data_IF_763493580487
#
_entry.id   IF_763493580487
#
_cell.length_a   1.000
_cell.length_b   1.000
_cell.length_c   1.000
_cell.angle_alpha   90.00
_cell.angle_beta   90.00
_cell.angle_gamma   90.00
#
_symmetry.space_group_name_H-M   'P 1'
#
loop_
_entity.id
_entity.type
_entity.pdbx_description
1 polymer ?
#
# COMPACT_ATOMS: atom_id res chain seq x y z
N UNK A 1 8.42 -11.71 -37.11
CA UNK A 1 6.75 -11.28 -36.69
C UNK A 1 6.86 -9.86 -35.95
N UNK A 2 6.85 -8.78 -36.39
CA UNK A 2 6.90 -7.45 -35.54
C UNK A 2 5.64 -6.75 -35.39
N UNK A 3 5.62 -6.93 -34.12
CA UNK A 3 3.96 -6.40 -33.30
C UNK A 3 3.80 -5.03 -33.48
N UNK A 4 3.16 -4.46 -34.07
CA UNK A 4 2.89 -3.09 -34.53
C UNK A 4 2.78 -2.42 -33.04
N UNK A 5 3.58 -1.56 -32.23
CA UNK A 5 2.59 -0.76 -30.84
C UNK A 5 1.56 0.42 -31.66
N UNK A 6 0.41 0.41 -30.77
CA UNK A 6 -0.22 1.02 -31.09
C UNK A 6 0.01 2.57 -30.44
N UNK A 7 -0.48 3.85 -31.11
CA UNK A 7 0.09 4.73 -30.58
C UNK A 7 -0.89 5.22 -29.42
N UNK A 8 -2.05 5.05 -29.24
CA UNK A 8 -2.10 5.24 -27.73
C UNK A 8 -1.90 4.02 -26.53
N UNK A 9 -0.72 3.01 -26.94
CA UNK A 9 0.09 2.35 -25.88
C UNK A 9 1.29 3.17 -25.98
N UNK A 10 1.68 3.95 -26.58
CA UNK A 10 2.91 4.47 -26.99
C UNK A 10 2.79 5.53 -25.78
N UNK A 11 1.70 6.34 -25.99
CA UNK A 11 1.05 7.12 -25.06
C UNK A 11 1.31 6.84 -23.57
N UNK A 12 0.23 5.63 -23.57
CA UNK A 12 0.43 4.89 -22.20
C UNK A 12 1.74 4.71 -21.36
N UNK A 13 2.64 3.99 -22.18
CA UNK A 13 4.00 3.98 -21.57
C UNK A 13 4.72 4.63 -21.24
N UNK A 14 4.62 6.42 -22.11
CA UNK A 14 5.45 7.48 -21.83
C UNK A 14 4.81 8.11 -20.36
N UNK A 15 3.17 8.30 -20.23
CA UNK A 15 3.33 8.98 -19.15
C UNK A 15 3.13 7.63 -17.81
N UNK A 16 3.35 6.49 -17.86
CA UNK A 16 3.60 5.37 -16.89
C UNK A 16 5.28 5.65 -16.45
N UNK A 17 6.10 5.85 -17.40
CA UNK A 17 7.32 6.64 -17.42
C UNK A 17 7.63 7.74 -16.43
N UNK A 18 6.52 8.66 -16.66
CA UNK A 18 6.61 9.51 -15.87
C UNK A 18 6.25 9.52 -14.59
N UNK A 19 5.35 8.50 -14.25
CA UNK A 19 4.36 8.22 -12.77
C UNK A 19 5.17 7.62 -12.33
N UNK A 20 5.87 6.32 -12.96
CA UNK A 20 6.78 5.17 -11.92
C UNK A 20 7.97 5.90 -11.24
N UNK A 21 8.90 6.84 -11.55
CA UNK A 21 10.13 7.12 -10.77
C UNK A 21 9.57 8.66 -9.91
N UNK A 22 8.31 8.78 -9.89
CA UNK A 22 8.01 9.78 -8.61
C UNK A 22 7.41 8.77 -7.76
N UNK A 23 6.63 7.52 -7.95
CA UNK A 23 6.32 6.61 -6.60
C UNK A 23 7.20 6.19 -6.25
N UNK A 24 8.47 5.76 -7.12
CA UNK A 24 9.63 5.19 -6.39
C UNK A 24 10.36 6.30 -5.73
N UNK A 25 10.56 7.74 -5.84
CA UNK A 25 11.23 9.01 -5.32
C UNK A 25 10.69 8.77 -3.73
N UNK A 26 8.81 8.52 -3.93
CA UNK A 26 8.08 8.83 -2.62
C UNK A 26 8.15 7.79 -1.75
N UNK A 27 8.17 6.13 -2.33
CA UNK A 27 8.40 5.11 -1.48
C UNK A 27 9.72 5.51 -0.99
N UNK A 28 10.95 5.63 -1.53
CA UNK A 28 12.58 6.03 -0.93
C UNK A 28 12.22 7.03 0.13
N UNK A 29 11.68 8.34 -0.36
CA UNK A 29 11.86 9.38 0.95
C UNK A 29 11.03 9.04 2.30
N UNK A 30 10.15 7.97 2.06
CA UNK A 30 9.43 7.03 2.99
C UNK A 30 10.20 6.21 3.96
N UNK A 31 10.91 5.73 3.63
CA UNK A 31 11.78 4.45 3.78
C UNK A 31 12.53 5.03 4.50
N UNK A 32 13.56 6.43 3.98
CA UNK A 32 14.69 7.02 4.56
C UNK A 32 14.05 7.67 5.73
N UNK A 33 12.87 8.43 5.67
CA UNK A 33 12.45 8.69 6.95
C UNK A 33 12.02 7.71 8.15
N UNK A 34 12.06 6.24 7.60
CA UNK A 34 11.78 5.52 9.05
C UNK A 34 12.80 6.13 10.38
N UNK A 35 11.91 5.71 11.60
CA UNK A 35 12.82 5.49 12.63
C UNK A 35 13.72 4.32 13.11
N UNK A 36 14.79 4.06 13.33
CA UNK A 36 15.34 3.20 13.91
C UNK A 36 14.67 2.41 15.21
N UNK A 37 14.20 1.02 14.55
CA UNK A 37 13.57 0.62 16.09
C UNK A 37 14.41 0.30 17.31
N UNK A 38 15.65 0.44 17.03
CA UNK A 38 16.19 -0.06 18.46
C UNK A 38 16.49 1.30 19.06
N UNK A 39 16.26 2.55 18.49
CA UNK A 39 15.83 4.09 19.06
C UNK A 39 14.78 4.37 19.32
N UNK A 40 14.07 3.51 19.37
CA UNK A 40 12.23 3.71 19.64
C UNK A 40 11.94 2.95 21.14
N UNK A 41 11.44 3.50 21.84
CA UNK A 41 10.91 2.78 23.20
C UNK A 41 9.68 1.80 22.79
N UNK A 42 9.60 0.52 23.47
CA UNK A 42 8.63 -0.57 23.58
C UNK A 42 7.31 -0.10 23.32
N UNK A 43 6.48 1.12 24.02
CA UNK A 43 5.50 1.69 23.36
C UNK A 43 5.24 2.59 22.03
N UNK A 44 6.21 2.60 21.70
CA UNK A 44 6.18 3.49 20.28
C UNK A 44 6.20 2.43 19.11
N UNK A 45 6.92 1.23 19.08
CA UNK A 45 7.45 0.14 18.16
C UNK A 45 5.90 -0.49 18.38
N UNK A 46 5.32 -0.74 19.26
CA UNK A 46 4.24 -1.41 20.00
C UNK A 46 2.84 -0.72 18.83
N UNK A 47 2.70 1.05 19.08
CA UNK A 47 2.52 1.75 18.38
C UNK A 47 2.50 1.72 17.47
N UNK A 48 3.21 1.32 16.63
CA UNK A 48 3.13 1.60 14.81
C UNK A 48 3.21 0.14 14.49
N UNK A 49 3.06 -1.40 14.86
CA UNK A 49 2.90 -2.34 14.50
C UNK A 49 1.28 -2.05 14.64
N UNK A 50 0.63 -2.04 15.69
CA UNK A 50 -0.48 -1.51 16.15
C UNK A 50 -1.26 -0.89 14.82
N UNK A 51 -1.27 0.60 15.08
CA UNK A 51 -1.56 0.90 13.64
C UNK A 51 -1.78 0.27 12.37
N UNK A 52 -0.68 -0.39 12.30
CA UNK A 52 -0.40 -0.59 10.49
C UNK A 52 -1.56 -1.67 10.68
N UNK A 53 -1.36 -2.77 12.00
CA UNK A 53 -2.62 -3.39 11.77
C UNK A 53 -3.88 -3.12 11.85
N UNK A 54 -4.22 -2.47 12.32
CA UNK A 54 -5.90 -1.44 12.49
C UNK A 54 -5.98 -1.28 10.97
N UNK A 55 -4.97 -1.08 10.09
CA UNK A 55 -5.40 -0.64 9.18
C UNK A 55 -5.06 -1.65 8.49
N UNK A 56 -4.39 -2.63 7.71
CA UNK A 56 -4.19 -3.21 7.25
C UNK A 56 -5.11 -4.82 7.08
N UNK A 57 -5.47 -5.06 8.27
CA UNK A 57 -5.81 -6.45 8.63
C UNK A 57 -7.33 -6.37 7.53
N UNK A 58 -8.26 -5.42 7.63
CA UNK A 58 -9.24 -4.76 7.24
C UNK A 58 -9.24 -4.21 5.88
N UNK A 59 -8.21 -4.20 5.00
CA UNK A 59 -8.40 -3.00 3.99
C UNK A 59 -7.84 -3.40 3.02
N UNK A 60 -6.60 -4.09 2.89
CA UNK A 60 -5.68 -4.40 2.17
C UNK A 60 -7.20 -4.84 0.91
N UNK A 61 -7.63 -6.09 0.97
CA UNK A 61 -8.34 -6.57 0.31
C UNK A 61 -9.76 -5.78 -0.19
N UNK A 62 -9.88 -4.90 0.43
CA UNK A 62 -10.93 -4.05 0.26
C UNK A 62 -10.55 -3.28 -0.62
N UNK A 63 -9.27 -2.72 -0.89
CA UNK A 63 -8.72 -1.69 -1.69
C UNK A 63 -8.51 -1.74 -3.06
N UNK A 64 -7.77 -3.29 -2.75
CA UNK A 64 -7.51 -4.35 -4.46
C UNK A 64 -9.17 -4.44 -5.01
N UNK A 65 -10.04 -4.89 -3.99
CA UNK A 65 -11.12 -5.15 -4.99
C UNK A 65 -11.89 -3.74 -5.31
N UNK A 66 -11.73 -2.84 -4.53
CA UNK A 66 -11.98 -1.44 -5.65
C UNK A 66 -11.51 -1.22 -6.34
N UNK A 67 -10.11 -0.76 -6.97
CA UNK A 67 -9.59 -1.19 -8.20
C UNK A 67 -9.70 -2.16 -9.20
N UNK A 68 -9.66 -3.45 -8.63
CA UNK A 68 -10.22 -4.30 -9.57
C UNK A 68 -11.57 -3.69 -10.57
N UNK A 69 -12.93 -3.45 -9.21
CA UNK A 69 -13.93 -3.20 -9.95
C UNK A 69 -13.65 -1.68 -10.66
N UNK A 70 -12.63 -0.81 -10.63
CA UNK A 70 -12.94 0.39 -11.11
C UNK A 70 -11.88 0.52 -12.45
N UNK A 71 -11.19 -0.94 -12.91
CA UNK A 71 -10.64 -0.92 -14.08
C UNK A 71 -11.63 -1.46 -15.23
N UNK A 72 -11.39 -0.33 -16.67
CA UNK A 72 -12.03 -1.28 -17.61
C UNK A 72 -11.20 -2.41 -18.49
N UNK A 73 -9.92 -2.00 -18.27
CA UNK A 73 -9.33 -3.12 -18.92
C UNK A 73 -9.39 -4.54 -18.16
N UNK A 74 -9.34 -4.96 -19.29
CA UNK A 74 -9.31 -6.96 -19.58
C UNK A 74 -8.36 -7.67 -19.26
N UNK A 75 -7.05 -6.53 -19.42
CA UNK A 75 -6.01 -7.03 -19.49
C UNK A 75 -5.54 -6.76 -18.01
N UNK A 76 -5.64 -5.74 -17.40
CA UNK A 76 -5.92 -5.37 -15.97
C UNK A 76 -5.69 -5.93 -15.37
N UNK A 77 -7.54 -6.41 -15.55
CA UNK A 77 -8.27 -7.68 -14.27
C UNK A 77 -7.22 -9.18 -14.15
N UNK A 78 -6.81 -9.59 -14.79
CA UNK A 78 -6.11 -10.71 -14.05
C UNK A 78 -4.91 -10.75 -13.48
N UNK A 79 -4.52 -9.25 -13.32
CA UNK A 79 -3.06 -8.80 -12.61
C UNK A 79 -3.72 -8.79 -11.32
N UNK A 80 -4.84 -8.10 -11.28
CA UNK A 80 -5.27 -7.48 -9.74
C UNK A 80 -5.81 -8.62 -9.39
N UNK A 81 -6.49 -9.78 -9.69
CA UNK A 81 -7.44 -10.66 -9.42
C UNK A 81 -6.10 -11.70 -8.70
N UNK A 82 -4.92 -12.03 -9.61
CA UNK A 82 -3.93 -13.19 -9.03
C UNK A 82 -3.14 -12.50 -7.62
N UNK A 83 -3.48 -11.58 -7.67
CA UNK A 83 -2.67 -10.39 -5.93
C UNK A 83 -3.63 -10.43 -5.31
N UNK A 84 -5.37 -10.57 -5.40
CA UNK A 84 -6.59 -10.85 -4.65
C UNK A 84 -6.59 -12.30 -4.13
N UNK A 85 -6.06 -13.04 -5.17
CA UNK A 85 -6.13 -14.56 -5.12
C UNK A 85 -5.12 -14.59 -3.63
N UNK A 86 -3.72 -14.55 -3.88
CA UNK A 86 -3.08 -14.51 -2.73
C UNK A 86 -3.47 -14.34 -1.64
N UNK A 87 -3.83 -12.62 -1.65
CA UNK A 87 -4.12 -12.51 -0.34
C UNK A 87 -5.44 -13.36 0.22
N UNK A 88 -6.13 -13.75 -0.50
CA UNK A 88 -7.29 -14.59 -0.28
C UNK A 88 -6.88 -15.64 0.76
N UNK A 89 -6.68 -17.03 -0.79
CA UNK A 89 -6.13 -18.39 -0.22
C UNK A 89 -5.36 -18.28 0.98
N UNK A 90 -4.28 -17.42 1.11
CA UNK A 90 -3.49 -17.78 1.97
C UNK A 90 -3.22 -16.84 3.76
N UNK A 91 -4.92 -16.12 3.49
CA UNK A 91 -5.39 -15.84 4.74
C UNK A 91 -4.57 -14.78 5.20
N UNK A 92 -3.72 -13.62 4.38
CA UNK A 92 -3.08 -12.62 4.58
C UNK A 92 -3.62 -11.82 6.12
N UNK A 93 -4.73 -11.53 5.83
CA UNK A 93 -5.54 -10.70 7.27
C UNK A 93 -5.18 -11.77 8.43
N UNK A 94 -5.61 -12.77 8.72
CA UNK A 94 -5.33 -13.85 9.68
C UNK A 94 -3.47 -13.80 9.76
N UNK A 95 -2.95 -14.03 8.94
CA UNK A 95 -1.65 -13.83 9.45
C UNK A 95 -0.58 -12.62 9.93
N UNK A 96 -1.04 -11.28 9.31
CA UNK A 96 -1.10 -10.30 10.36
C UNK A 96 -1.40 -9.56 11.29
N UNK A 97 -2.52 -10.44 11.80
CA UNK A 97 -3.04 -10.82 13.17
C UNK A 97 -2.15 -11.59 13.90
N UNK A 98 -1.64 -13.03 13.56
CA UNK A 98 -1.41 -13.49 14.58
C UNK A 98 0.53 -12.76 14.47
N UNK A 99 1.11 -12.03 13.69
CA UNK A 99 2.38 -10.88 13.91
C UNK A 99 2.26 -10.24 15.08
N UNK A 100 0.47 -9.59 14.67
CA UNK A 100 0.37 -8.51 15.95
C UNK A 100 0.02 -8.99 17.29
N UNK A 101 -0.10 -10.46 17.26
CA UNK A 101 -0.38 -10.76 18.44
C UNK A 101 0.89 -11.32 19.16
N UNK A 102 1.80 -11.88 18.38
CA UNK A 102 3.14 -11.84 18.93
C UNK A 102 4.08 -11.38 19.32
N UNK A 103 3.59 -10.28 18.74
CA UNK A 103 4.74 -8.82 19.15
C UNK A 103 4.08 -8.00 20.30
N UNK A 104 2.84 -8.83 20.72
CA UNK A 104 2.32 -7.41 21.93
C UNK A 104 1.43 -6.39 21.53
N UNK A 105 0.84 -6.22 20.48
CA UNK A 105 0.73 -5.35 19.33
C UNK A 105 -0.14 -5.28 18.95
N UNK A 106 -1.58 -6.35 19.46
CA UNK A 106 -2.80 -6.48 18.77
C UNK A 106 -3.96 -4.76 18.96
N UNK A 107 -4.35 -4.65 17.86
CA UNK A 107 -4.34 -3.00 18.17
C UNK A 107 -5.90 -2.86 18.94
N UNK A 108 -5.54 -1.82 19.34
CA UNK A 108 -6.63 -1.08 20.70
C UNK A 108 -7.86 0.08 19.49
N UNK A 109 -8.68 0.55 20.44
CA UNK A 109 -9.61 1.52 20.22
C UNK A 109 -8.22 3.03 19.92
N UNK A 110 -7.66 3.32 20.82
CA UNK A 110 -6.86 4.11 20.52
C UNK A 110 -6.06 4.19 19.45
N UNK A 111 -5.37 2.84 19.08
CA UNK A 111 -4.25 2.64 17.67
C UNK A 111 -5.40 3.09 16.69
N UNK A 112 -6.54 2.30 16.68
CA UNK A 112 -7.50 2.63 15.33
C UNK A 112 -8.06 3.78 15.53
N UNK A 113 -8.29 4.85 16.07
CA UNK A 113 -8.94 6.14 16.45
C UNK A 113 -7.45 7.11 15.79
N UNK A 114 -6.64 6.92 16.17
CA UNK A 114 -5.08 7.55 15.66
C UNK A 114 -5.11 7.55 14.02
N UNK A 115 -5.32 6.18 13.41
CA UNK A 115 -5.32 6.02 12.10
C UNK A 115 -6.84 6.71 11.62
N UNK A 116 -8.22 7.14 11.62
CA UNK A 116 -9.19 6.63 11.58
C UNK A 116 -9.67 7.83 9.93
N UNK A 117 -9.21 9.12 10.55
CA UNK A 117 -9.16 9.84 9.37
C UNK A 117 -8.63 9.72 8.21
N UNK A 118 -7.61 9.72 8.41
CA UNK A 118 -6.86 9.60 6.94
C UNK A 118 -6.92 7.81 6.41
N UNK A 119 -7.33 6.98 7.10
CA UNK A 119 -7.91 5.83 6.50
C UNK A 119 -9.44 6.21 5.97
N UNK A 120 -10.11 6.43 6.09
CA UNK A 120 -11.33 7.25 5.89
C UNK A 120 -11.49 8.12 4.54
N UNK A 121 -10.39 9.06 4.26
CA UNK A 121 -9.65 9.58 3.34
C UNK A 121 -9.38 8.82 2.01
N UNK A 122 -8.78 7.83 2.23
CA UNK A 122 -7.55 6.29 1.22
C UNK A 122 -9.52 5.61 1.00
N UNK A 123 -10.24 5.38 1.74
CA UNK A 123 -11.37 4.65 1.57
C UNK A 123 -12.12 5.47 1.05
N UNK A 124 -12.50 6.81 0.92
CA UNK A 124 -13.95 7.38 0.10
C UNK A 124 -12.67 7.94 -1.33
N UNK A 125 -11.80 8.04 -1.43
CA UNK A 125 -10.86 8.21 -2.67
C UNK A 125 -11.22 6.57 -3.19
N UNK A 126 -10.53 5.63 -3.09
CA UNK A 126 -11.15 4.07 -3.50
C UNK A 126 -12.54 4.01 -3.95
N UNK A 127 -13.43 4.84 -2.90
CA UNK A 127 -14.90 3.94 -3.43
C UNK A 127 -15.07 5.23 -4.55
N UNK A 128 -14.50 6.24 -5.29
CA UNK A 128 -14.61 6.45 -6.25
C UNK A 128 -14.50 5.87 -7.53
N UNK A 129 -14.26 4.75 -7.19
CA UNK A 129 -13.85 3.57 -8.55
C UNK A 129 -13.16 4.31 -9.71
N UNK A 130 -12.18 5.10 -9.53
CA UNK A 130 -10.75 5.58 -10.84
C UNK A 130 -10.03 5.00 -11.05
N UNK A 131 -10.21 4.21 -12.04
CA UNK A 131 -9.75 3.06 -12.80
C UNK A 131 -7.48 3.16 -12.54
N UNK A 132 -7.61 4.10 -13.65
CA UNK A 132 -6.06 4.82 -13.42
C UNK A 132 -5.39 5.08 -11.86
N UNK A 133 -6.16 5.92 -10.88
CA UNK A 133 -5.59 6.70 -10.07
C UNK A 133 -5.67 5.23 -8.88
N UNK A 134 -6.35 4.86 -9.12
CA UNK A 134 -6.79 3.39 -7.94
C UNK A 134 -5.51 2.65 -8.21
N UNK A 135 -5.24 2.42 -9.74
CA UNK A 135 -3.78 1.33 -9.91
C UNK A 135 -2.71 2.31 -9.43
N UNK A 136 -2.53 3.15 -9.72
CA UNK A 136 -1.26 4.09 -8.82
C UNK A 136 -1.67 4.44 -8.17
N UNK A 137 -2.24 4.04 -7.15
CA UNK A 137 -2.30 4.31 -5.57
C UNK A 137 -1.98 2.75 -5.17
N UNK A 138 -2.43 1.65 -5.60
CA UNK A 138 -2.13 0.21 -5.47
C UNK A 138 -0.08 0.29 -5.85
N UNK A 139 0.04 0.51 -6.80
CA UNK A 139 1.69 0.58 -7.27
C UNK A 139 2.54 0.67 -6.36
N UNK A 140 1.85 1.77 -5.51
CA UNK A 140 2.59 2.61 -4.30
C UNK A 140 2.53 1.96 -3.14
N UNK A 141 1.28 1.43 -3.28
CA UNK A 141 1.67 0.73 -1.84
C UNK A 141 2.06 -0.53 -1.56
N UNK A 142 2.11 -0.97 -2.75
CA UNK A 142 3.00 -2.93 -3.19
C UNK A 142 4.72 -2.53 -2.86
N UNK A 143 4.88 -1.53 -3.45
CA UNK A 143 6.31 -1.22 -3.67
C UNK A 143 6.37 -0.59 -2.31
N UNK A 144 5.95 -0.04 -1.84
CA UNK A 144 5.97 0.59 -0.08
C UNK A 144 6.12 -0.55 0.70
N UNK A 145 4.93 -1.51 1.05
CA UNK A 145 5.32 -2.44 1.29
C UNK A 145 6.59 -3.66 1.11
N UNK A 146 6.89 -3.95 -0.05
CA UNK A 146 8.00 -4.53 -0.31
C UNK A 146 9.11 -4.06 0.50
N UNK A 147 9.17 -2.69 0.50
CA UNK A 147 10.78 -2.28 1.70
C UNK A 147 10.20 -2.00 3.21
N UNK A 148 8.92 -1.96 3.29
CA UNK A 148 8.66 -1.83 4.75
C UNK A 148 9.17 -3.05 5.52
N UNK A 149 8.68 -4.25 5.17
CA UNK A 149 8.40 -5.36 5.56
C UNK A 149 10.20 -5.89 6.52
N UNK A 150 10.76 -5.58 6.27
CA UNK A 150 11.85 -5.51 6.94
C UNK A 150 12.53 -4.73 8.23
N UNK A 151 11.56 -3.37 8.02
CA UNK A 151 11.55 -2.46 8.99
C UNK A 151 10.08 -3.01 10.36
N UNK A 152 9.44 -3.33 9.67
CA UNK A 152 8.23 -4.38 10.26
C UNK A 152 8.90 -5.21 11.52
N UNK A 153 9.47 -6.58 11.19
CA UNK A 153 10.13 -7.51 11.05
C UNK A 153 11.06 -7.00 12.60
N UNK A 154 11.81 -5.83 11.88
CA UNK A 154 12.70 -5.86 12.91
C UNK A 154 12.09 -5.08 14.47
N UNK A 155 10.98 -3.75 14.12
CA UNK A 155 9.71 -3.80 15.16
C UNK A 155 9.50 -4.65 15.90
N UNK A 156 9.14 -6.04 15.15
CA UNK A 156 8.21 -7.12 15.97
C UNK A 156 9.56 -7.90 17.06
N UNK A 157 10.90 -8.12 16.57
CA UNK A 157 11.99 -8.28 16.79
C UNK A 157 12.26 -7.93 18.19
N UNK A 158 12.37 -6.77 17.95
CA UNK A 158 13.05 -5.75 18.99
C UNK A 158 11.83 -5.42 20.15
N UNK A 159 10.51 -6.17 20.05
CA UNK A 159 9.49 -6.46 20.83
C UNK A 159 9.29 -8.12 21.55
N UNK A 160 10.16 -8.88 21.17
CA UNK A 160 10.70 -10.51 21.59
C UNK A 160 9.71 -10.97 20.80
N UNK A 161 8.94 -10.59 19.72
CA UNK A 161 8.19 -11.76 18.55
C UNK A 161 9.38 -12.33 17.76
N UNK A 162 9.25 -13.55 17.65
CA UNK A 162 9.58 -14.38 16.31
C UNK A 162 8.90 -15.01 15.53
N UNK A 163 7.66 -14.74 15.65
CA UNK A 163 6.58 -14.72 14.76
C UNK A 163 7.02 -13.66 13.41
N UNK A 164 7.52 -14.45 12.36
CA UNK A 164 7.87 -13.48 11.15
C UNK A 164 7.02 -13.96 9.74
N UNK A 165 5.75 -14.85 9.28
CA UNK A 165 5.75 -15.22 8.39
C UNK A 165 5.17 -14.23 7.50
N UNK A 166 4.51 -13.46 8.24
CA UNK A 166 3.94 -12.20 7.41
C UNK A 166 4.92 -11.30 6.82
N UNK A 167 5.63 -10.65 7.44
CA UNK A 167 6.88 -10.04 6.52
C UNK A 167 7.47 -11.24 5.52
N UNK A 168 7.94 -12.21 6.21
CA UNK A 168 8.94 -13.19 5.35
C UNK A 168 7.93 -13.21 3.47
N UNK A 169 6.72 -13.35 3.67
CA UNK A 169 5.68 -13.67 2.73
C UNK A 169 5.68 -12.40 2.17
N UNK A 170 5.57 -11.17 2.14
CA UNK A 170 6.01 -9.51 1.40
C UNK A 170 6.48 -9.54 1.34
N UNK A 171 8.06 -9.46 1.89
CA UNK A 171 9.17 -9.24 1.79
C UNK A 171 9.86 -9.83 -0.05
N UNK A 172 8.76 -11.11 -0.15
CA UNK A 172 9.65 -11.52 -1.70
C UNK A 172 8.34 -11.53 -2.32
N UNK A 173 7.00 -11.46 -2.27
CA UNK A 173 5.82 -11.76 -3.31
C UNK A 173 5.90 -10.20 -4.07
N UNK A 174 5.78 -9.01 -3.25
CA UNK A 174 5.18 -7.88 -3.31
C UNK A 174 6.11 -7.20 -4.49
N UNK A 175 7.48 -8.04 -5.12
CA UNK A 175 8.34 -6.93 -6.01
C UNK A 175 7.38 -7.63 -7.33
N UNK A 176 6.61 -8.97 -7.61
CA UNK A 176 5.92 -8.97 -8.66
C UNK A 176 4.94 -8.33 -9.13
N UNK A 177 4.15 -7.92 -8.19
CA UNK A 177 2.92 -7.36 -7.86
C UNK A 177 3.57 -5.76 -8.40
N UNK A 178 4.06 -5.16 -7.62
CA UNK A 178 4.50 -4.46 -8.01
C UNK A 178 4.72 -3.69 -9.73
N UNK A 179 5.39 -4.39 -10.18
CA UNK A 179 5.96 -4.93 -11.43
C UNK A 179 4.63 -5.15 -12.73
N UNK A 180 3.66 -6.21 -11.86
CA UNK A 180 2.11 -5.99 -12.27
C UNK A 180 1.21 -5.04 -12.64
N UNK A 181 1.49 -4.35 -11.39
CA UNK A 181 0.67 -3.07 -11.33
C UNK A 181 0.68 -2.06 -12.45
N UNK A 182 2.03 -1.63 -12.99
CA UNK A 182 2.73 -0.99 -13.57
C UNK A 182 2.10 -1.40 -14.92
N UNK A 183 2.68 -2.66 -15.20
CA UNK A 183 1.74 -3.15 -16.58
C UNK A 183 0.26 -3.30 -16.54
N UNK A 184 -0.68 -3.10 -15.53
CA UNK A 184 -2.16 -3.02 -15.31
C UNK A 184 -2.10 -1.15 -15.60
N UNK A 185 -1.57 -0.65 -15.16
CA UNK A 185 -1.45 0.83 -15.34
C UNK A 185 -1.73 1.24 -16.90
N UNK A 186 -0.13 0.66 -17.50
CA UNK A 186 -0.48 0.84 -19.15
C UNK A 186 -1.80 0.17 -19.51
N UNK A 187 -2.29 -1.37 -19.51
CA UNK A 187 -3.32 -1.18 -20.08
C UNK A 187 -4.65 -0.48 -19.93
N UNK A 188 -4.84 -0.19 -18.70
CA UNK A 188 -5.64 0.83 -18.32
C UNK A 188 -6.09 1.85 -18.69
N UNK A 189 -4.64 2.49 -18.69
CA UNK A 189 -5.02 3.93 -19.67
C UNK A 189 -4.74 3.90 -20.78
N UNK A 190 -4.18 2.79 -21.72
CA UNK A 190 -4.60 2.64 -23.47
C UNK A 190 -6.07 3.15 -23.60
N UNK A 191 -7.08 1.85 -22.50
CA UNK A 191 -8.13 1.89 -22.82
C UNK A 191 -9.24 2.72 -21.98
N UNK A 192 -9.10 3.41 -21.09
CA UNK A 192 -9.70 4.75 -20.08
C UNK A 192 -8.55 5.23 -19.80
N UNK A 193 -8.37 6.55 -20.24
CA UNK A 193 -7.20 7.09 -19.56
C UNK A 193 -7.81 7.95 -18.87
N UNK A 194 -6.45 8.70 -18.04
CA UNK A 194 -7.12 10.09 -17.33
C UNK A 194 -7.90 11.26 -18.14
N UNK A 195 -8.62 11.68 -17.13
CA UNK A 195 -9.79 12.62 -17.18
C UNK A 195 -8.89 13.65 -17.37
N UNK A 196 -8.81 14.93 -18.21
CA UNK A 196 -8.37 16.39 -18.61
C UNK A 196 -8.09 16.70 -17.03
N UNK A 197 -6.89 17.17 -16.46
CA UNK A 197 -7.17 17.94 -14.62
C UNK A 197 -6.93 17.03 -13.86
N UNK A 198 -7.31 15.65 -14.06
CA UNK A 198 -7.15 14.77 -13.50
C UNK A 198 -5.82 14.42 -12.52
N UNK A 199 -5.41 14.29 -11.25
CA UNK A 199 -4.37 14.16 -10.89
C UNK A 199 -3.86 12.39 -10.54
N UNK A 200 -3.10 11.88 -11.24
CA UNK A 200 -2.80 10.61 -10.86
C UNK A 200 -2.27 10.14 -9.80
N UNK A 201 -1.87 10.99 -8.87
CA UNK A 201 -0.78 10.96 -7.77
C UNK A 201 -1.77 11.14 -6.68
N UNK A 202 -3.02 11.76 -6.43
CA UNK A 202 -3.95 11.81 -5.78
C UNK A 202 -4.07 10.50 -4.48
N UNK A 203 -4.45 9.56 -5.04
CA UNK A 203 -4.48 8.35 -3.73
C UNK A 203 -3.19 8.18 -3.72
N UNK A 204 -2.03 8.42 -3.89
CA UNK A 204 -1.05 8.40 -3.05
C UNK A 204 -0.43 9.24 -2.43
N UNK A 205 -0.88 10.54 -2.82
CA UNK A 205 -0.60 11.44 -1.43
C UNK A 205 -1.73 11.29 0.00
N UNK A 206 -2.71 10.88 -0.28
CA UNK A 206 -3.59 10.33 0.87
C UNK A 206 -2.64 8.79 1.41
N UNK A 207 -2.52 7.60 0.89
CA UNK A 207 -1.88 6.49 1.49
C UNK A 207 -0.69 7.06 2.01
N UNK A 208 0.48 7.95 1.61
CA UNK A 208 1.25 8.75 2.31
C UNK A 208 1.08 9.12 3.58
N UNK A 209 0.10 10.05 3.79
CA UNK A 209 -0.29 10.93 4.87
C UNK A 209 -0.78 9.77 5.99
N UNK A 210 -1.70 8.53 5.40
CA UNK A 210 -1.82 7.73 6.01
C UNK A 210 -0.75 6.65 6.68
N UNK A 211 0.32 6.48 5.77
CA UNK A 211 1.87 5.71 6.85
C UNK A 211 2.24 6.71 7.32
N UNK A 212 2.49 8.26 7.17
CA UNK A 212 3.24 8.86 7.90
C UNK A 212 2.31 8.82 9.03
N UNK A 213 1.68 8.82 9.57
CA UNK A 213 0.35 8.59 10.71
C UNK A 213 1.02 7.49 11.61
N UNK A 214 0.81 6.29 10.57
CA UNK A 214 1.12 5.00 11.30
C UNK A 214 2.45 5.16 11.91
N UNK A 215 3.32 5.69 11.23
CA UNK A 215 4.74 5.43 11.72
C UNK A 215 5.09 6.21 12.85
N UNK A 216 4.84 8.09 12.59
CA UNK A 216 5.09 8.80 13.28
C UNK A 216 4.03 9.69 14.35
N UNK A 217 2.87 9.43 14.42
CA UNK A 217 1.80 9.72 15.22
C UNK A 217 2.30 10.84 16.14
N UNK A 218 1.37 11.74 14.81
CA UNK A 218 1.65 13.49 15.53
C UNK A 218 0.87 13.64 16.76
N UNK A 219 1.64 13.79 17.32
CA UNK A 219 1.06 14.24 19.10
C UNK A 219 0.24 15.29 18.79
N UNK A 220 -0.72 15.04 18.85
CA UNK A 220 -2.00 16.68 19.17
C UNK A 220 -1.45 17.01 20.92
N UNK A 221 -0.71 18.05 20.24
CA UNK A 221 -0.57 18.76 21.85
C UNK A 221 -1.72 19.60 21.87
N UNK A 222 -3.20 19.05 22.83
CA UNK A 222 -3.87 19.43 23.32
C UNK A 222 -3.52 20.67 24.28
N UNK A 223 -3.26 21.89 23.55
CA UNK A 223 -2.71 22.65 24.58
C UNK A 223 -4.47 22.64 25.54
N UNK A 224 -3.91 22.83 26.93
CA UNK A 224 -4.69 22.72 28.27
C UNK A 224 -5.76 23.58 28.08
#
# INVERSE_FOLDING_TARGET
>A
MTTLVSYPQLQSESLVACIQPKIESMINELVTSLPDPQKLTNKERRGIIARYTSVLEGNFIYWMTATYLAVQSEEARPILLDNLHEEVRDAHPAMLRRFAIAAGALPTDTDALAVHEDLTNVRLFLGRLSGVQSVVTMAFFEGFIQRFMAYLADLAAAQGSAEMEYTDVHGVCDIAHTQGLFTALVAEMTVNPLSVGADPLEGVYLLRTLIQTIIFQRISILTA
#
